data_IF_544594749906
#
_entry.id   IF_544594749906
#
_cell.length_a   1.000
_cell.length_b   1.000
_cell.length_c   1.000
_cell.angle_alpha   90.00
_cell.angle_beta   90.00
_cell.angle_gamma   90.00
#
_symmetry.space_group_name_H-M   'P 1'
#
loop_
_entity.id
_entity.type
_entity.pdbx_description
1 polymer ?
#
# COMPACT_ATOMS: atom_id res chain seq x y z
N UNK A 1 14.91 8.42 1.19
CA UNK A 1 14.17 6.89 2.30
C UNK A 1 12.64 6.55 1.78
N UNK A 2 12.73 5.46 2.35
CA UNK A 2 11.22 4.80 2.04
C UNK A 2 10.96 4.58 3.28
N UNK A 3 9.72 4.55 3.34
CA UNK A 3 8.70 4.44 4.23
C UNK A 3 7.24 3.28 3.93
N UNK A 4 6.74 2.57 4.66
CA UNK A 4 5.79 1.85 5.15
C UNK A 4 5.02 2.27 6.11
N UNK A 5 3.40 2.50 5.58
CA UNK A 5 2.78 3.37 6.57
C UNK A 5 1.56 2.15 6.58
N UNK A 6 1.71 1.31 7.84
CA UNK A 6 -0.19 0.63 8.16
C UNK A 6 -1.12 0.66 8.62
N UNK A 7 -1.84 0.42 8.66
CA UNK A 7 -3.07 0.06 9.97
C UNK A 7 -2.58 -0.64 10.99
N UNK A 8 -3.24 -1.40 11.48
CA UNK A 8 -3.32 -1.58 13.36
C UNK A 8 -1.73 -2.56 13.04
N UNK A 9 -0.99 -2.68 14.09
CA UNK A 9 -0.06 -3.54 13.87
C UNK A 9 -0.39 -4.89 14.40
N UNK A 10 -1.72 -5.00 15.26
CA UNK A 10 -2.41 -6.49 15.29
C UNK A 10 -2.75 -7.19 14.03
N UNK A 11 -3.03 -6.67 13.28
CA UNK A 11 -3.73 -7.00 11.94
C UNK A 11 -2.41 -7.92 11.20
N UNK A 12 -2.90 -9.23 10.71
CA UNK A 12 -1.76 -9.98 10.00
C UNK A 12 -1.26 -9.67 9.16
N UNK A 13 -2.09 -8.83 7.99
CA UNK A 13 -1.43 -8.27 6.57
C UNK A 13 -0.86 -7.31 6.62
N UNK A 14 -0.99 -6.32 7.63
CA UNK A 14 -0.25 -5.39 7.91
C UNK A 14 0.92 -5.82 8.13
N UNK A 15 1.38 -6.30 9.44
CA UNK A 15 2.43 -7.25 9.85
C UNK A 15 3.05 -7.78 8.89
N UNK A 16 2.55 -8.67 7.96
CA UNK A 16 3.57 -9.48 6.98
C UNK A 16 3.86 -8.25 5.81
N UNK A 17 3.05 -7.48 5.43
CA UNK A 17 3.42 -6.10 4.49
C UNK A 17 4.87 -5.38 5.11
N UNK A 18 4.43 -5.28 6.19
CA UNK A 18 5.71 -4.62 7.05
C UNK A 18 7.31 -5.31 7.27
N UNK A 19 6.75 -6.62 7.05
CA UNK A 19 7.71 -7.04 7.38
C UNK A 19 8.83 -7.74 5.88
N UNK A 20 8.01 -7.81 5.17
CA UNK A 20 8.42 -8.05 3.50
C UNK A 20 9.27 -7.11 2.98
N UNK A 21 8.48 -5.18 3.19
CA UNK A 21 8.81 -4.18 2.66
C UNK A 21 10.11 -3.89 3.89
N UNK A 22 10.67 -4.75 4.74
CA UNK A 22 12.02 -4.50 5.39
C UNK A 22 12.59 -5.32 4.60
N UNK A 23 12.12 -6.57 4.53
CA UNK A 23 12.67 -7.64 3.89
C UNK A 23 13.71 -6.72 2.93
N UNK A 24 12.80 -6.45 2.00
CA UNK A 24 12.95 -6.38 0.56
C UNK A 24 14.43 -5.09 0.79
N UNK A 25 14.10 -4.17 1.33
CA UNK A 25 15.06 -3.05 1.66
C UNK A 25 16.50 -3.41 2.12
N UNK A 26 16.73 -4.85 2.31
CA UNK A 26 17.38 -5.10 3.08
C UNK A 26 18.35 -5.70 2.05
N UNK A 27 17.69 -6.43 1.21
CA UNK A 27 17.81 -7.86 -0.01
C UNK A 27 18.60 -6.17 -0.99
N UNK A 28 18.10 -5.40 -0.97
CA UNK A 28 18.19 -4.22 -2.12
C UNK A 28 19.16 -3.54 -1.89
N UNK A 29 20.26 -3.77 -0.24
CA UNK A 29 21.39 -2.52 0.44
C UNK A 29 20.65 -1.72 0.60
N UNK A 30 19.43 -0.99 0.93
CA UNK A 30 18.88 -0.08 1.35
C UNK A 30 18.72 -0.37 3.00
N UNK A 31 19.21 0.65 3.66
CA UNK A 31 18.94 0.41 5.16
C UNK A 31 17.97 0.47 5.41
N UNK A 32 17.73 -0.73 6.75
CA UNK A 32 16.12 -0.75 6.57
C UNK A 32 16.40 -0.62 8.31
N UNK A 33 15.44 0.85 8.25
CA UNK A 33 15.45 1.16 9.98
C UNK A 33 13.83 0.89 10.36
N UNK A 34 13.82 1.11 12.38
CA UNK A 34 12.76 0.29 12.61
C UNK A 34 12.08 1.65 12.78
N UNK A 35 12.09 3.04 12.38
CA UNK A 35 11.05 4.72 12.27
C UNK A 35 10.49 4.09 10.85
N UNK A 36 11.20 3.28 9.93
CA UNK A 36 10.36 3.36 8.44
C UNK A 36 9.55 2.47 8.64
N UNK A 37 8.40 1.84 9.53
CA UNK A 37 7.31 1.31 9.48
C UNK A 37 6.65 2.40 10.80
N UNK A 38 5.38 2.42 9.98
CA UNK A 38 4.35 3.00 11.17
C UNK A 38 3.16 2.24 10.91
N UNK A 39 2.76 2.48 12.33
CA UNK A 39 0.93 1.64 12.30
C UNK A 39 0.07 2.74 13.17
N UNK A 40 -0.89 2.44 12.73
CA UNK A 40 -2.70 3.38 12.94
C UNK A 40 -3.49 2.25 12.56
N UNK A 41 -4.11 3.11 11.99
CA UNK A 41 -5.50 2.72 11.68
C UNK A 41 -5.41 3.03 9.99
N UNK A 42 -6.98 1.74 9.15
CA UNK A 42 -6.68 1.92 8.02
C UNK A 42 -7.43 3.32 7.45
N UNK A 43 -7.34 4.73 7.54
CA UNK A 43 -7.60 5.91 7.29
C UNK A 43 -7.34 6.53 6.28
N UNK A 44 -7.58 7.71 5.74
CA UNK A 44 -7.33 8.99 5.59
C UNK A 44 -6.61 9.73 6.62
N UNK A 45 -7.38 9.69 7.53
CA UNK A 45 -6.42 10.30 8.38
C UNK A 45 -5.48 10.19 8.91
N UNK A 46 -5.32 9.47 9.29
CA UNK A 46 -4.05 8.68 9.70
C UNK A 46 -3.09 8.27 8.65
N UNK A 47 -2.97 8.22 7.96
CA UNK A 47 -2.41 8.64 6.67
C UNK A 47 -1.63 10.14 6.49
N UNK A 48 -3.06 11.06 6.89
CA UNK A 48 -2.52 12.57 6.82
C UNK A 48 -1.67 12.93 7.48
N UNK A 49 -2.28 12.27 9.06
CA UNK A 49 -1.29 13.00 10.21
C UNK A 49 -0.10 12.34 10.43
N UNK A 50 0.27 11.05 9.99
CA UNK A 50 1.58 10.50 9.78
C UNK A 50 2.14 11.41 9.07
N UNK A 51 1.99 11.83 7.51
CA UNK A 51 2.88 12.85 6.85
C UNK A 51 2.79 14.55 7.36
N UNK A 52 1.87 14.77 7.76
CA UNK A 52 1.80 16.37 8.93
C UNK A 52 3.74 15.49 10.14
N UNK A 53 3.09 14.91 10.34
CA UNK A 53 4.58 14.65 11.62
C UNK A 53 5.59 14.30 10.87
N UNK A 54 5.96 13.38 10.06
CA UNK A 54 6.68 13.31 9.00
C UNK A 54 7.66 14.55 7.92
N UNK A 55 6.52 15.95 8.04
CA UNK A 55 7.24 17.08 7.25
C UNK A 55 7.62 17.60 8.47
N UNK A 56 7.29 17.84 9.47
CA UNK A 56 7.51 18.80 10.65
C UNK A 56 9.17 18.13 10.74
N UNK A 57 9.29 17.20 11.20
CA UNK A 57 10.96 16.20 11.40
C UNK A 57 11.82 16.49 9.91
N UNK A 58 11.17 16.99 8.72
CA UNK A 58 12.03 17.27 7.28
C UNK A 58 12.17 16.03 7.00
N UNK A 59 11.85 14.91 6.61
CA UNK A 59 11.84 13.46 6.62
C UNK A 59 10.94 12.96 5.77
N UNK A 60 9.68 13.91 4.67
CA UNK A 60 8.70 13.73 4.02
C UNK A 60 9.40 13.72 2.81
N UNK A 61 9.64 14.98 2.22
CA UNK A 61 10.15 15.38 1.19
C UNK A 61 11.55 14.80 0.67
N UNK A 62 11.33 13.96 -0.87
CA UNK A 62 12.10 12.76 -1.38
C UNK A 62 12.18 11.85 -0.80
N UNK A 63 11.43 11.34 -0.13
CA UNK A 63 10.72 10.02 0.33
C UNK A 63 10.00 9.41 -0.42
N UNK A 64 9.66 8.22 -0.37
CA UNK A 64 8.61 7.16 -1.35
C UNK A 64 8.10 6.52 -0.05
N UNK A 65 7.00 6.07 -0.44
CA UNK A 65 5.88 6.09 0.70
C UNK A 65 4.86 4.65 0.05
N UNK A 66 5.01 3.19 1.06
CA UNK A 66 4.30 2.16 0.94
C UNK A 66 3.26 2.00 1.72
N UNK A 67 1.53 2.96 1.49
CA UNK A 67 0.70 2.74 2.11
C UNK A 67 0.22 1.42 2.28
N UNK A 68 -0.15 0.82 3.28
CA UNK A 68 -1.37 -0.38 3.68
C UNK A 68 -2.08 -0.56 2.95
N UNK A 69 -2.80 0.52 2.93
CA UNK A 69 -4.07 -0.06 1.52
C UNK A 69 -4.30 1.93 1.08
N UNK A 70 -4.97 1.61 0.06
CA UNK A 70 -5.25 3.10 -0.89
C UNK A 70 -6.08 3.93 0.39
N UNK A 71 -6.77 4.09 1.12
CA UNK A 71 -7.17 5.24 2.13
C UNK A 71 -5.96 6.26 2.70
N UNK A 72 -5.31 5.08 3.47
CA UNK A 72 -4.25 5.98 4.11
C UNK A 72 -3.16 6.27 3.26
N UNK A 73 -3.11 5.91 1.69
CA UNK A 73 -2.41 6.62 0.60
C UNK A 73 -3.18 8.02 0.41
N UNK A 74 -4.25 7.67 0.27
CA UNK A 74 -5.24 9.24 -0.07
C UNK A 74 -5.07 10.41 0.90
N UNK A 75 -4.86 9.97 2.03
CA UNK A 75 -4.78 10.76 3.40
C UNK A 75 -2.93 12.00 3.68
N UNK A 76 -1.81 10.64 3.16
CA UNK A 76 -0.60 11.49 2.68
C UNK A 76 -0.24 12.15 1.34
N UNK A 77 -1.60 11.57 0.15
CA UNK A 77 -1.33 12.54 -0.72
C UNK A 77 -2.15 14.09 -0.44
N UNK A 78 -3.52 13.96 0.37
CA UNK A 78 -3.78 15.16 1.10
C UNK A 78 -3.10 16.11 1.85
N UNK A 79 -2.29 15.18 2.59
CA UNK A 79 -1.39 16.30 3.38
C UNK A 79 0.02 16.56 2.85
N UNK A 80 0.09 16.01 1.44
CA UNK A 80 1.68 16.41 0.70
C UNK A 80 1.15 17.84 -0.14
N UNK A 81 0.15 17.96 -0.78
CA UNK A 81 -0.99 19.34 -1.13
C UNK A 81 -0.92 19.81 0.01
N UNK A 82 -1.38 19.95 1.11
CA UNK A 82 -1.51 20.84 1.72
C UNK A 82 -0.23 21.10 2.33
N UNK A 83 0.96 20.59 2.12
CA UNK A 83 2.24 21.16 2.37
C UNK A 83 2.89 21.37 1.18
N UNK A 84 2.66 21.86 -0.09
CA UNK A 84 2.66 22.54 -0.97
C UNK A 84 3.73 21.29 -1.78
N UNK A 85 3.94 19.97 -1.49
CA UNK A 85 4.95 18.95 -2.09
C UNK A 85 4.37 18.69 -2.78
N UNK A 86 4.70 18.11 -4.38
CA UNK A 86 4.41 17.48 -5.51
C UNK A 86 4.25 16.27 -5.54
N UNK A 87 3.17 15.50 -5.78
CA UNK A 87 3.21 13.56 -6.35
C UNK A 87 3.43 13.83 -7.55
N UNK A 88 4.29 12.96 -8.17
CA UNK A 88 5.32 12.59 -7.48
C UNK A 88 6.61 13.07 -7.56
N UNK A 89 6.73 14.54 -7.86
CA UNK A 89 8.23 14.98 -8.17
C UNK A 89 9.06 14.88 -6.38
N UNK A 90 8.46 15.38 -5.55
CA UNK A 90 8.98 15.51 -4.00
C UNK A 90 8.75 14.72 -3.13
N UNK A 91 7.31 13.28 -3.07
CA UNK A 91 7.08 12.10 -2.72
C UNK A 91 6.47 11.69 -3.83
N UNK A 92 6.48 10.18 -3.81
CA UNK A 92 6.24 9.18 -4.40
C UNK A 92 5.62 8.18 -3.19
N UNK A 93 4.28 7.83 -3.82
CA UNK A 93 2.87 6.97 -2.66
C UNK A 93 2.26 6.13 -3.57
N UNK A 94 2.59 4.39 -3.16
CA UNK A 94 2.01 3.43 -3.62
C UNK A 94 1.04 2.98 -2.68
N UNK A 95 -0.39 2.67 -3.19
CA UNK A 95 -1.65 2.12 -2.45
C UNK A 95 -1.47 0.83 -2.13
N UNK A 96 -2.72 0.13 -2.20
CA UNK A 96 -2.79 -1.39 -1.56
C UNK A 96 -4.66 -1.44 -2.23
N UNK A 97 -5.13 -2.39 -2.68
CA UNK A 97 -6.23 -2.65 -3.19
C UNK A 97 -6.73 -1.76 -4.48
N UNK A 98 -6.49 -1.05 -5.06
CA UNK A 98 -6.24 -0.12 -5.98
C UNK A 98 -8.20 -0.04 -6.43
N UNK A 99 -8.86 0.51 -5.40
CA UNK A 99 -10.02 1.26 -5.29
C UNK A 99 -10.18 2.20 -6.33
N UNK A 100 -11.63 2.01 -6.59
CA UNK A 100 -11.94 3.33 -7.30
C UNK A 100 -11.25 4.71 -7.25
N UNK A 101 -11.26 4.93 -6.03
CA UNK A 101 -10.59 6.06 -5.87
C UNK A 101 -9.11 6.54 -6.34
N UNK A 102 -8.68 5.31 -6.43
CA UNK A 102 -7.13 5.67 -6.61
C UNK A 102 -6.79 6.01 -8.55
N UNK A 103 -7.89 5.47 -9.03
CA UNK A 103 -7.82 6.09 -10.55
C UNK A 103 -8.53 7.37 -10.57
N UNK A 104 -9.49 7.82 -9.49
CA UNK A 104 -10.01 9.38 -9.76
C UNK A 104 -9.43 10.23 -9.12
N UNK A 105 -8.68 9.96 -8.49
CA UNK A 105 -7.60 11.04 -7.84
C UNK A 105 -7.16 11.90 -8.52
N UNK A 106 -6.01 13.24 -7.97
CA UNK A 106 -5.02 13.55 -9.21
C UNK A 106 -3.52 14.32 -8.44
N UNK A 107 -2.66 13.47 -8.38
CA UNK A 107 -2.44 12.75 -9.78
C UNK A 107 -2.91 10.93 -9.46
N UNK A 108 -3.19 10.17 -10.32
CA UNK A 108 -3.32 8.82 -9.93
C UNK A 108 -2.89 7.99 -9.10
N UNK A 109 -3.69 7.29 -8.41
CA UNK A 109 -2.49 6.95 -7.29
C UNK A 109 -2.29 5.02 -8.00
N UNK A 110 -0.61 4.98 -7.79
CA UNK A 110 -0.20 3.60 -7.89
C UNK A 110 -0.41 3.08 -7.41
N UNK A 111 -0.59 1.54 -6.94
CA UNK A 111 -1.54 0.73 -6.15
C UNK A 111 -1.24 -0.68 -6.49
N UNK A 112 -1.61 -1.63 -5.54
CA UNK A 112 -1.69 -3.07 -5.25
C UNK A 112 -3.11 -3.74 -5.74
N UNK A 113 -3.10 -4.23 -7.37
CA UNK A 113 -4.27 -4.74 -7.06
C UNK A 113 -4.37 -5.89 -6.58
N UNK A 114 -5.28 -6.35 -5.46
CA UNK A 114 -5.80 -7.94 -5.02
C UNK A 114 -6.83 -8.26 -6.38
N UNK A 115 -7.07 -9.65 -6.18
CA UNK A 115 -8.02 -9.65 -7.47
C UNK A 115 -9.55 -10.73 -6.69
N UNK A 116 -9.67 -9.52 -6.03
CA UNK A 116 -11.10 -10.16 -5.10
C UNK A 116 -11.99 -10.67 -5.75
N UNK A 117 -12.75 -10.63 -7.05
CA UNK A 117 -13.59 -11.45 -7.55
C UNK A 117 -13.16 -12.58 -7.86
N UNK A 118 -11.47 -12.81 -8.20
CA UNK A 118 -11.12 -14.60 -8.38
C UNK A 118 -10.88 -14.95 -6.94
N UNK A 119 -10.68 -14.24 -6.19
CA UNK A 119 -10.64 -14.50 -4.54
C UNK A 119 -11.90 -15.03 -4.12
N UNK A 120 -13.05 -14.18 -4.38
CA UNK A 120 -14.42 -14.87 -4.34
C UNK A 120 -14.92 -16.10 -4.55
N UNK A 121 -14.86 -16.02 -5.89
CA UNK A 121 -15.18 -17.20 -6.90
C UNK A 121 -14.32 -18.15 -6.44
N UNK A 122 -12.74 -18.16 -5.84
CA UNK A 122 -12.16 -19.54 -5.72
C UNK A 122 -12.88 -19.85 -4.14
N UNK A 123 -12.93 -19.01 -3.60
CA UNK A 123 -13.72 -19.21 -1.85
C UNK A 123 -14.64 -20.26 -1.71
N UNK A 124 -15.58 -19.67 -3.15
CA UNK A 124 -16.96 -20.50 -3.22
C UNK A 124 -16.78 -21.65 -3.43
N UNK A 125 -16.20 -21.82 -4.80
CA UNK A 125 -15.46 -23.28 -5.54
C UNK A 125 -14.92 -24.27 -3.93
N UNK A 126 -13.99 -23.86 -3.17
CA UNK A 126 -13.64 -24.79 -2.47
C UNK A 126 -14.50 -24.62 -1.03
N UNK A 127 -15.49 -24.17 -1.03
CA UNK A 127 -16.49 -24.42 0.18
C UNK A 127 -17.60 -25.48 -0.38
N UNK A 128 -17.82 -25.42 -1.82
CA UNK A 128 -18.83 -26.12 -2.66
C UNK A 128 -18.14 -27.85 -2.51
N UNK A 129 -16.94 -27.81 -2.97
CA UNK A 129 -16.62 -29.18 -2.59
C UNK A 129 -15.57 -29.38 -1.71
N UNK A 130 -15.75 -28.96 -0.56
CA UNK A 130 -16.01 -29.07 0.64
C UNK A 130 -17.31 -29.72 1.36
N UNK A 131 -18.34 -29.14 0.92
CA UNK A 131 -19.45 -29.62 1.28
C UNK A 131 -19.57 -30.96 0.60
N UNK A 132 -19.66 -31.21 -0.23
CA UNK A 132 -19.86 -32.71 -1.25
C UNK A 132 -18.37 -33.50 -0.61
N UNK A 133 -17.22 -33.19 -0.34
CA UNK A 133 -16.45 -34.29 0.09
C UNK A 133 -15.76 -33.80 1.45
N UNK A 134 -16.77 -34.06 2.77
CA UNK A 134 -16.33 -33.39 4.10
C UNK A 134 -14.97 -34.05 4.74
N UNK A 135 -14.16 -34.68 4.13
CA UNK A 135 -12.61 -35.21 4.41
C UNK A 135 -11.64 -34.73 3.65
N UNK A 136 -12.08 -34.20 2.76
CA UNK A 136 -11.04 -33.58 1.80
C UNK A 136 -9.90 -32.58 2.46
N UNK A 137 -8.75 -33.22 2.35
CA UNK A 137 -7.60 -32.27 2.76
C UNK A 137 -7.93 -30.53 2.57
N UNK A 138 -7.29 -29.47 3.59
CA UNK A 138 -7.74 -28.23 4.07
C UNK A 138 -6.64 -28.19 2.75
N UNK A 139 -7.01 -27.41 1.55
CA UNK A 139 -5.67 -26.72 0.67
C UNK A 139 -5.37 -24.79 0.72
N UNK A 140 -4.35 -24.43 0.86
CA UNK A 140 -4.36 -23.06 0.14
C UNK A 140 -3.97 -22.98 -0.97
N UNK A 141 -4.62 -21.72 -1.84
CA UNK A 141 -4.74 -21.18 -2.91
C UNK A 141 -3.74 -19.94 -2.56
N UNK A 142 -2.86 -19.70 -3.43
CA UNK A 142 -2.68 -18.52 -3.53
C UNK A 142 -2.62 -17.78 -5.81
N UNK A 143 -3.70 -16.50 -5.14
CA UNK A 143 -4.01 -15.57 -6.61
C UNK A 143 -2.86 -14.70 -6.31
N UNK A 144 -2.45 -14.23 -7.43
CA UNK A 144 -0.96 -13.29 -7.94
C UNK A 144 -1.88 -11.94 -7.66
N UNK A 145 -1.38 -10.83 -6.77
CA UNK A 145 -1.58 -9.59 -6.86
C UNK A 145 -0.96 -8.98 -8.41
N UNK A 146 -1.20 -7.70 -8.53
CA UNK A 146 -0.70 -6.94 -9.51
C UNK A 146 -0.10 -5.40 -8.96
N UNK A 147 0.97 -5.34 -9.18
CA UNK A 147 1.20 -3.85 -8.83
C UNK A 147 0.86 -2.98 -10.73
N UNK A 148 -0.16 -1.77 -10.19
CA UNK A 148 -0.93 -1.13 -11.01
C UNK A 148 0.02 0.32 -10.96
N UNK A 149 0.90 0.51 -12.24
CA UNK A 149 1.73 1.88 -11.65
C UNK A 149 0.77 2.93 -12.40
N UNK A 150 0.79 3.92 -11.41
CA UNK A 150 0.25 5.55 -12.40
C UNK A 150 1.44 6.77 -11.63
N UNK A 151 0.51 8.15 -11.92
CA UNK A 151 1.51 9.03 -11.77
C UNK A 151 2.07 9.54 -10.26
N UNK A 152 1.28 8.72 -9.26
CA UNK A 152 1.75 8.94 -7.95
C UNK A 152 3.11 8.39 -7.71
N UNK A 153 3.59 7.46 -8.08
CA UNK A 153 5.11 6.84 -7.88
C UNK A 153 6.18 6.57 -9.25
N UNK A 154 5.64 7.38 -10.63
CA UNK A 154 6.68 7.64 -11.70
C UNK A 154 6.62 9.13 -11.90
N UNK A 155 7.11 9.91 -12.33
CA UNK A 155 7.27 11.29 -12.81
C UNK A 155 6.33 11.38 -14.08
N UNK A 156 5.79 12.04 -15.01
CA UNK A 156 4.87 12.25 -15.92
C UNK A 156 5.81 12.33 -16.84
N UNK A 157 6.55 11.12 -17.67
CA UNK A 157 7.56 11.37 -18.78
C UNK A 157 7.10 12.03 -19.54
N UNK A 158 7.66 12.95 -20.38
CA UNK A 158 7.27 13.94 -21.54
C UNK A 158 7.16 12.67 -22.45
N UNK A 159 5.82 12.65 -22.87
CA UNK A 159 5.25 12.28 -23.86
C UNK A 159 6.17 12.66 -24.99
N UNK A 160 7.11 11.75 -25.64
CA UNK A 160 7.52 11.41 -26.90
C UNK A 160 6.63 10.97 -27.87
#
# INVERSE_FOLDING_TARGET
RLYFVGGSRDNFDTRRRAEEFQRTLRAAGVGAREDEAAFGEYSPDWGSDWARRMAKDHRLAGSGVLAGNDDIALGVMQAAQELGLNVPRDLRIVGFDDTRLASLVRPRLSTVRVPLVEVGAKAIQLLAERLDEPKRPAVTVHLPARLIIRESSVPNGNGH
#
